data_IF_855537948378
#
_entry.id   IF_855537948378
#
_cell.length_a   1.000
_cell.length_b   1.000
_cell.length_c   1.000
_cell.angle_alpha   90.00
_cell.angle_beta   90.00
_cell.angle_gamma   90.00
#
_symmetry.space_group_name_H-M   'P 1'
#
loop_
_entity.id
_entity.type
_entity.pdbx_description
1 polymer ?
#
# COMPACT_ATOMS: atom_id res chain seq x y z
N UNK A 1 -11.42 -8.24 -16.40
CA UNK A 1 -11.52 -7.00 -15.30
C UNK A 1 -10.63 -5.82 -15.70
N UNK A 2 -11.16 -4.81 -15.91
CA UNK A 2 -10.47 -3.44 -16.29
C UNK A 2 -10.49 -2.73 -15.22
N UNK A 3 -9.33 -1.76 -14.97
CA UNK A 3 -8.74 -1.03 -14.01
C UNK A 3 -8.25 0.49 -14.75
N UNK A 4 -8.94 1.20 -14.31
CA UNK A 4 -8.67 2.96 -14.85
C UNK A 4 -7.02 3.29 -13.65
N UNK A 5 -6.52 3.20 -14.43
CA UNK A 5 -4.93 3.49 -13.38
C UNK A 5 -4.32 4.48 -14.10
N UNK A 6 -3.71 5.15 -13.14
CA UNK A 6 -2.19 5.87 -12.89
C UNK A 6 -0.97 5.90 -12.57
N UNK A 7 -0.12 5.37 -13.60
CA UNK A 7 1.32 4.77 -12.98
C UNK A 7 1.50 5.16 -11.43
N UNK A 8 1.54 6.68 -11.57
CA UNK A 8 2.39 7.01 -10.16
C UNK A 8 1.16 6.59 -8.97
N UNK A 9 0.38 6.28 -8.90
CA UNK A 9 -0.56 6.21 -7.89
C UNK A 9 -1.02 5.08 -7.08
N UNK A 10 -0.31 5.30 -5.50
CA UNK A 10 -0.25 4.24 -4.93
C UNK A 10 -1.76 3.13 -4.33
N UNK A 11 -2.59 4.11 -4.65
CA UNK A 11 -4.00 3.39 -4.30
C UNK A 11 -4.26 2.28 -5.90
N UNK A 12 -3.94 2.91 -7.12
CA UNK A 12 -3.78 2.10 -8.06
C UNK A 12 -2.72 0.77 -8.34
N UNK A 13 -1.73 1.56 -7.62
CA UNK A 13 -0.52 0.07 -7.50
C UNK A 13 -1.10 -0.63 -6.52
N UNK A 14 -1.82 -0.58 -5.04
CA UNK A 14 -2.13 -1.51 -4.53
C UNK A 14 -3.08 -2.56 -5.29
N UNK A 15 -3.82 -2.38 -6.32
CA UNK A 15 -4.69 -3.23 -7.24
C UNK A 15 -3.92 -3.91 -8.41
N UNK A 16 -2.49 -3.26 -8.68
CA UNK A 16 -2.08 -4.16 -9.52
C UNK A 16 -0.77 -5.31 -9.09
N UNK A 17 -0.53 -4.28 -8.04
CA UNK A 17 0.48 -5.38 -7.50
C UNK A 17 -0.19 -6.91 -6.73
N UNK A 18 -1.57 -6.40 -6.13
CA UNK A 18 -2.39 -7.91 -5.68
C UNK A 18 -2.38 -8.42 -6.73
N UNK A 19 -2.72 -7.78 -7.99
CA UNK A 19 -3.62 -8.49 -9.27
C UNK A 19 -2.27 -9.95 -9.82
N UNK A 20 -1.27 -9.17 -9.90
CA UNK A 20 0.35 -9.90 -10.24
C UNK A 20 0.47 -10.40 -8.76
N UNK A 21 0.44 -10.41 -7.29
CA UNK A 21 1.16 -11.31 -6.40
C UNK A 21 -0.21 -12.61 -6.86
N UNK A 22 -1.34 -12.63 -7.31
CA UNK A 22 -2.66 -13.35 -7.30
C UNK A 22 -2.54 -14.23 -8.76
N UNK A 23 -1.76 -13.29 -9.57
CA UNK A 23 -1.74 -14.04 -11.50
C UNK A 23 -2.85 -13.60 -11.77
N UNK A 24 -3.40 -12.85 -11.72
CA UNK A 24 -5.01 -12.05 -12.22
C UNK A 24 -4.53 -11.09 -13.12
N UNK A 25 -4.72 -11.18 -14.26
CA UNK A 25 -5.00 -10.58 -15.22
C UNK A 25 -5.93 -9.16 -15.57
N UNK A 26 -5.16 -7.95 -15.60
CA UNK A 26 -5.98 -6.96 -15.61
C UNK A 26 -5.93 -6.35 -17.02
N UNK A 27 -6.81 -5.64 -17.58
CA UNK A 27 -6.93 -4.72 -18.71
C UNK A 27 -6.74 -3.43 -18.18
N UNK A 28 -5.62 -2.67 -18.24
CA UNK A 28 -5.15 -1.45 -17.47
C UNK A 28 -5.64 0.22 -18.84
N UNK A 29 -6.20 0.61 -18.37
CA UNK A 29 -7.11 1.82 -19.19
C UNK A 29 -6.68 3.38 -18.15
N UNK A 30 -5.24 3.19 -18.72
CA UNK A 30 -4.57 5.04 -18.23
C UNK A 30 -5.44 5.82 -18.42
N UNK A 31 -5.44 6.88 -17.00
CA UNK A 31 -5.81 8.23 -16.82
C UNK A 31 -4.88 9.42 -16.73
N UNK A 32 -5.00 9.48 -17.48
CA UNK A 32 -4.38 11.49 -17.33
C UNK A 32 -5.10 12.19 -16.05
N UNK A 33 -4.44 11.23 -15.13
CA UNK A 33 -4.79 12.09 -13.71
C UNK A 33 -3.81 13.44 -13.83
N UNK A 34 -2.97 13.52 -14.17
CA UNK A 34 -1.72 14.93 -14.28
C UNK A 34 -1.28 15.08 -15.11
N UNK A 35 -1.39 16.24 -15.94
CA UNK A 35 -2.11 17.44 -15.72
C UNK A 35 -3.38 17.22 -15.96
N UNK A 36 -3.94 16.11 -17.07
CA UNK A 36 -5.34 16.57 -17.71
C UNK A 36 -6.39 16.61 -16.69
N UNK A 37 -6.22 15.72 -15.50
CA UNK A 37 -7.69 15.95 -14.36
C UNK A 37 -8.50 14.68 -14.89
N UNK A 38 -8.59 13.69 -15.70
CA UNK A 38 -9.44 13.08 -16.76
C UNK A 38 -10.42 12.27 -15.80
N UNK A 39 -9.53 12.12 -14.59
CA UNK A 39 -10.74 11.51 -13.64
C UNK A 39 -12.07 12.27 -12.94
N UNK A 40 -11.77 13.40 -13.28
CA UNK A 40 -12.40 14.84 -12.71
C UNK A 40 -13.75 14.99 -14.31
N UNK A 41 -13.27 14.37 -15.59
CA UNK A 41 -13.64 14.47 -16.42
C UNK A 41 -15.59 13.71 -16.19
N UNK A 42 -16.69 14.26 -17.11
CA UNK A 42 -17.49 13.38 -17.09
C UNK A 42 -17.98 11.52 -17.24
N UNK A 43 -17.11 10.86 -18.08
CA UNK A 43 -16.85 9.29 -18.22
C UNK A 43 -16.81 9.17 -16.97
N UNK A 44 -15.39 9.33 -16.18
CA UNK A 44 -14.96 8.90 -15.11
C UNK A 44 -16.00 9.51 -14.17
N UNK A 45 -16.46 10.51 -13.61
CA UNK A 45 -17.41 11.02 -13.04
C UNK A 45 -18.51 10.27 -12.97
N UNK A 46 -19.34 9.93 -14.13
CA UNK A 46 -20.22 8.56 -14.32
C UNK A 46 -19.95 7.28 -13.42
N UNK A 47 -19.06 6.94 -13.50
CA UNK A 47 -18.24 5.41 -12.55
C UNK A 47 -18.19 5.47 -11.43
N UNK A 48 -17.19 6.78 -11.23
CA UNK A 48 -17.03 7.28 -9.45
C UNK A 48 -17.32 9.03 -9.46
N UNK A 49 -18.75 9.43 -9.10
CA UNK A 49 -18.75 10.48 -8.90
C UNK A 49 -17.83 11.44 -7.70
N UNK A 50 -16.79 10.79 -7.02
CA UNK A 50 -15.99 11.04 -6.00
C UNK A 50 -14.73 11.89 -6.85
N UNK A 51 -14.46 11.35 -8.11
CA UNK A 51 -13.63 12.01 -8.70
C UNK A 51 -12.05 11.24 -8.46
N UNK A 52 -12.51 10.51 -8.03
CA UNK A 52 -11.32 9.55 -7.78
C UNK A 52 -10.70 8.28 -8.40
N UNK A 53 -9.10 7.89 -8.67
CA UNK A 53 -9.08 6.56 -9.22
C UNK A 53 -8.05 6.16 -7.80
N UNK A 54 -8.02 4.50 -8.04
CA UNK A 54 -8.65 3.44 -9.04
C UNK A 54 -9.76 2.98 -9.12
N UNK A 55 -10.29 2.92 -10.35
CA UNK A 55 -11.66 2.50 -10.61
C UNK A 55 -11.55 1.08 -11.29
N UNK A 56 -12.11 0.21 -10.58
CA UNK A 56 -12.26 -1.77 -11.70
C UNK A 56 -13.93 -2.03 -11.93
N UNK A 57 -13.79 -2.35 -13.30
CA UNK A 57 -15.11 -3.11 -12.96
C UNK A 57 -14.60 -4.73 -13.59
N UNK A 58 -15.59 -5.52 -13.26
CA UNK A 58 -15.43 -6.41 -13.37
C UNK A 58 -16.71 -7.20 -14.18
N UNK A 59 -17.61 -7.64 -15.48
CA UNK A 59 -18.90 -7.36 -15.57
C UNK A 59 -20.12 -6.75 -14.68
N UNK A 60 -20.67 -6.71 -13.93
CA UNK A 60 -21.45 -6.09 -13.40
C UNK A 60 -21.45 -5.27 -11.97
N UNK A 61 -20.01 -5.79 -11.79
CA UNK A 61 -19.42 -5.05 -10.43
C UNK A 61 -18.46 -4.07 -10.76
N UNK A 62 -18.82 -2.69 -10.37
CA UNK A 62 -17.87 -1.37 -9.88
C UNK A 62 -17.45 -1.61 -8.93
N UNK A 63 -16.46 -1.26 -8.64
CA UNK A 63 -15.81 -0.69 -7.53
C UNK A 63 -14.72 0.66 -7.50
N UNK A 64 -14.63 1.11 -6.62
CA UNK A 64 -14.46 2.60 -6.56
C UNK A 64 -13.01 2.80 -5.45
N UNK A 65 -13.14 2.25 -4.43
CA UNK A 65 -12.50 1.88 -2.92
C UNK A 65 -11.46 0.73 -2.99
N UNK A 66 -9.86 1.06 -3.06
CA UNK A 66 -9.02 0.44 -3.22
C UNK A 66 -8.95 -0.92 -2.64
N UNK A 67 -8.80 -0.37 -1.17
CA UNK A 67 -9.19 -1.91 -0.05
C UNK A 67 -10.45 -2.99 0.15
N UNK A 68 -11.28 -2.53 -0.99
CA UNK A 68 -12.52 -3.16 -1.53
C UNK A 68 -11.72 -3.68 -2.64
N UNK A 69 -11.66 -3.04 -4.14
CA UNK A 69 -10.56 -4.53 -5.20
C UNK A 69 -9.87 -4.76 -4.73
N UNK A 70 -8.67 -5.43 -3.34
CA UNK A 70 -7.58 -5.84 -2.53
C UNK A 70 -8.81 -7.26 -2.45
N UNK A 71 -9.69 -7.00 -1.46
CA UNK A 71 -10.61 -7.74 -0.84
C UNK A 71 -11.53 -8.87 -2.11
N UNK A 72 -11.87 -8.08 -2.85
CA UNK A 72 -12.45 -8.85 -3.90
C UNK A 72 -11.83 -9.60 -5.06
N UNK A 73 -10.21 -9.00 -5.45
CA UNK A 73 -8.86 -10.12 -6.25
C UNK A 73 -8.51 -10.91 -5.08
N UNK A 74 -8.85 -10.77 -3.83
CA UNK A 74 -8.39 -11.88 -3.01
C UNK A 74 -9.22 -13.19 -2.74
N UNK A 75 -10.56 -12.24 -3.40
CA UNK A 75 -11.86 -13.93 -2.85
C UNK A 75 -11.58 -14.30 -3.95
N UNK A 76 -11.64 -13.85 -5.84
CA UNK A 76 -11.58 -14.55 -6.72
C UNK A 76 -10.75 -15.56 -6.64
N UNK A 77 -9.41 -15.09 -6.33
CA UNK A 77 -8.20 -15.43 -7.13
C UNK A 77 -7.73 -16.33 -6.23
N UNK A 78 -7.34 -15.66 -5.00
CA UNK A 78 -6.40 -16.33 -3.97
C UNK A 78 -7.29 -15.85 -2.51
N UNK A 79 -7.84 -16.63 -1.89
CA UNK A 79 -8.92 -16.75 -0.57
C UNK A 79 -7.59 -16.41 0.40
N UNK A 80 -6.52 -17.28 0.59
CA UNK A 80 -5.50 -16.77 1.38
C UNK A 80 -4.78 -16.02 1.86
N UNK A 81 -4.76 -14.74 0.97
CA UNK A 81 -4.77 -13.35 1.49
C UNK A 81 -5.87 -12.90 2.18
N UNK A 82 -6.97 -13.19 2.62
CA UNK A 82 -7.97 -12.75 3.25
C UNK A 82 -7.60 -13.74 4.59
N UNK A 83 -8.67 -13.26 5.78
CA UNK A 83 -8.49 -13.81 6.67
C UNK A 83 -9.28 -15.28 6.52
N UNK A 84 -9.06 -16.37 7.01
CA UNK A 84 -9.58 -17.70 7.55
C UNK A 84 -10.31 -17.47 8.46
N UNK A 85 -11.01 -19.15 9.06
CA UNK A 85 -11.94 -18.74 9.89
C UNK A 85 -11.83 -18.55 10.88
N UNK A 86 -10.45 -17.93 11.52
CA UNK A 86 -10.46 -17.26 12.47
C UNK A 86 -10.65 -16.30 13.02
N UNK A 87 -11.88 -15.70 13.66
CA UNK A 87 -11.96 -14.34 13.68
C UNK A 87 -11.38 -13.46 14.19
N UNK A 88 -10.42 -13.92 14.96
CA UNK A 88 -9.38 -13.18 15.22
C UNK A 88 -8.29 -12.45 14.21
N UNK A 89 -8.36 -13.59 13.44
CA UNK A 89 -7.25 -12.47 12.75
C UNK A 89 -8.44 -11.90 11.48
N UNK A 90 -9.53 -12.42 11.26
CA UNK A 90 -10.10 -11.44 10.56
C UNK A 90 -10.88 -9.74 10.95
N UNK A 91 -10.75 -9.80 12.21
CA UNK A 91 -10.67 -8.70 12.92
C UNK A 91 -9.54 -7.99 12.59
N UNK A 92 -7.71 -8.39 12.92
CA UNK A 92 -6.93 -7.58 12.30
C UNK A 92 -6.46 -7.75 11.05
N UNK A 93 -7.38 -7.95 10.12
CA UNK A 93 -7.17 -7.92 8.58
C UNK A 93 -7.87 -6.90 8.30
N UNK A 94 -9.10 -6.61 8.82
CA UNK A 94 -10.17 -5.61 9.31
C UNK A 94 -9.38 -4.11 9.65
N UNK A 95 -8.73 -4.47 10.73
CA UNK A 95 -8.09 -3.42 11.17
C UNK A 95 -7.44 -2.48 10.53
N UNK A 96 -6.14 -3.13 9.94
CA UNK A 96 -5.12 -2.72 9.07
C UNK A 96 -5.66 -2.30 7.90
N UNK A 97 -6.77 -2.59 7.08
CA UNK A 97 -7.64 -2.13 6.04
C UNK A 97 -7.82 -0.94 6.60
N UNK A 98 -8.72 -0.70 7.13
CA UNK A 98 -9.30 0.54 7.64
C UNK A 98 -7.95 1.32 7.98
N UNK A 99 -7.29 0.87 8.76
CA UNK A 99 -6.10 2.00 9.18
C UNK A 99 -5.44 2.55 7.96
N UNK A 100 -5.20 1.37 6.82
CA UNK A 100 -4.65 2.13 5.42
C UNK A 100 -5.22 3.24 4.97
N UNK A 101 -6.45 3.62 5.48
CA UNK A 101 -7.13 5.02 5.22
C UNK A 101 -5.94 6.28 5.58
N UNK A 102 -5.92 6.17 6.97
CA UNK A 102 -5.02 7.07 7.86
C UNK A 102 -3.34 7.35 7.42
N UNK A 103 -2.29 6.12 6.18
CA UNK A 103 -1.92 6.67 5.52
C UNK A 103 -1.72 6.90 4.27
N UNK A 104 -2.96 6.60 3.73
CA UNK A 104 -3.63 7.64 2.14
C UNK A 104 -3.60 8.85 2.82
N UNK A 105 -4.42 9.23 3.38
CA UNK A 105 -4.81 10.90 3.86
C UNK A 105 -3.75 11.59 4.58
N UNK A 106 -2.76 10.76 5.05
CA UNK A 106 -1.59 11.25 5.91
C UNK A 106 -0.06 11.50 4.81
N UNK A 107 0.06 10.31 4.38
CA UNK A 107 1.62 9.75 4.01
C UNK A 107 1.41 10.60 2.37
N UNK A 108 0.13 9.94 1.75
CA UNK A 108 -0.34 9.69 0.55
C UNK A 108 -0.72 11.56 0.37
N UNK A 109 -1.23 12.55 1.33
CA UNK A 109 -1.35 13.46 1.16
C UNK A 109 0.14 14.20 1.08
N UNK A 110 1.14 14.10 2.16
CA UNK A 110 2.12 14.79 1.98
C UNK A 110 2.59 14.78 0.82
N UNK A 111 3.07 13.34 -0.12
CA UNK A 111 3.54 12.95 -1.09
C UNK A 111 2.33 13.69 -2.26
N UNK A 112 1.44 13.85 -2.33
CA UNK A 112 0.66 14.72 -3.03
C UNK A 112 0.72 16.24 -2.86
N UNK A 113 1.12 17.01 -2.33
CA UNK A 113 2.14 17.87 -1.47
C UNK A 113 3.12 17.95 -2.22
N UNK A 114 4.38 17.59 -2.22
CA UNK A 114 5.91 17.43 -2.47
C UNK A 114 5.85 17.52 -4.16
N UNK A 115 4.72 16.29 -4.89
CA UNK A 115 5.06 15.86 -6.15
C UNK A 115 3.75 16.99 -6.83
N UNK A 116 2.80 17.10 -6.43
CA UNK A 116 1.78 17.74 -7.13
C UNK A 116 1.32 19.37 -7.03
N UNK A 117 2.21 19.62 -5.71
CA UNK A 117 2.15 21.05 -5.52
C UNK A 117 0.36 21.47 -4.61
N UNK A 118 -0.20 19.97 -4.08
CA UNK A 118 -1.70 20.42 -3.80
C UNK A 118 -1.77 20.73 -2.73
N UNK A 119 -2.63 21.93 -2.54
CA UNK A 119 -2.42 22.76 -0.94
C UNK A 119 -2.65 22.16 -0.49
N UNK A 120 -2.27 22.42 1.09
CA UNK A 120 -2.33 21.71 2.42
C UNK A 120 -1.43 22.03 3.50
N UNK A 121 -1.48 21.82 4.80
CA UNK A 121 -0.73 21.62 5.64
C UNK A 121 0.64 21.20 5.25
N UNK A 122 1.48 20.98 5.17
CA UNK A 122 2.61 19.69 4.51
C UNK A 122 3.19 18.93 6.23
N UNK A 123 3.19 20.51 7.21
CA UNK A 123 3.50 20.10 8.57
C UNK A 123 2.79 19.32 9.31
N UNK A 124 1.38 19.67 9.00
CA UNK A 124 0.51 19.12 9.74
C UNK A 124 0.37 17.00 9.16
N UNK A 125 0.39 17.26 7.75
CA UNK A 125 0.47 15.88 7.20
C UNK A 125 1.76 14.98 7.51
N UNK A 126 2.75 15.63 7.36
CA UNK A 126 4.04 14.91 8.03
C UNK A 126 4.00 14.34 9.79
N UNK A 127 3.37 14.95 10.37
CA UNK A 127 3.06 14.97 11.43
C UNK A 127 2.18 13.76 11.96
N UNK A 128 1.36 13.55 11.25
CA UNK A 128 0.03 12.81 11.40
C UNK A 128 0.56 11.10 10.43
N UNK A 129 1.48 11.43 9.60
CA UNK A 129 1.96 10.44 8.74
C UNK A 129 3.13 9.84 9.87
N UNK A 130 3.84 10.70 10.83
CA UNK A 130 4.99 9.84 11.09
C UNK A 130 4.08 9.38 12.50
N UNK A 131 2.94 10.10 12.90
CA UNK A 131 1.94 9.12 14.14
C UNK A 131 1.74 7.90 13.58
N UNK A 132 1.00 7.78 12.22
CA UNK A 132 0.37 6.57 11.74
C UNK A 132 1.41 5.58 11.96
N UNK A 133 2.83 5.90 11.62
CA UNK A 133 4.07 5.16 10.95
C UNK A 133 4.55 4.40 12.74
N UNK A 134 4.41 5.13 13.63
CA UNK A 134 4.91 4.52 14.71
C UNK A 134 3.78 3.56 14.93
N UNK A 135 2.67 3.95 15.20
CA UNK A 135 1.42 2.75 15.36
C UNK A 135 1.62 1.65 14.08
N UNK A 136 1.74 1.88 13.35
CA UNK A 136 2.46 0.30 12.18
C UNK A 136 3.92 -0.50 12.99
N UNK A 137 4.90 0.51 12.93
CA UNK A 137 6.07 -0.49 13.86
C UNK A 137 5.60 -1.29 15.01
N UNK A 138 4.87 -0.66 15.98
CA UNK A 138 4.74 -1.01 17.33
C UNK A 138 4.13 -2.16 16.69
N UNK A 139 2.88 -2.35 15.60
CA UNK A 139 1.86 -3.25 15.71
C UNK A 139 2.91 -4.42 14.78
N UNK A 140 3.64 -4.12 14.33
CA UNK A 140 5.12 -5.16 13.70
C UNK A 140 5.75 -5.75 14.78
N UNK A 141 6.42 -5.12 15.45
CA UNK A 141 7.43 -5.37 16.36
C UNK A 141 6.46 -6.80 17.59
N UNK A 142 5.04 -5.78 17.83
CA UNK A 142 3.97 -6.83 18.56
C UNK A 142 3.83 -8.17 17.85
N UNK A 143 3.95 -8.24 16.74
CA UNK A 143 3.42 -9.32 15.55
C UNK A 143 5.01 -10.44 15.89
N UNK A 144 6.03 -9.53 15.47
CA UNK A 144 7.63 -10.05 15.68
C UNK A 144 7.31 -11.10 17.03
N UNK A 145 7.35 -10.35 18.06
CA UNK A 145 7.02 -11.06 19.17
C UNK A 145 5.73 -12.15 19.32
N UNK A 146 5.08 -12.29 18.84
CA UNK A 146 4.32 -13.55 18.52
C UNK A 146 4.89 -14.11 17.47
N UNK A 147 5.90 -14.30 17.08
CA UNK A 147 6.44 -14.84 15.98
C UNK A 147 6.13 -15.07 14.24
N UNK A 148 5.10 -14.09 14.37
CA UNK A 148 4.49 -13.60 12.92
C UNK A 148 5.18 -12.62 12.13
N UNK A 149 5.54 -13.01 10.95
CA UNK A 149 6.02 -11.52 10.03
C UNK A 149 5.28 -10.97 9.28
N UNK A 150 4.50 -10.73 9.42
CA UNK A 150 2.58 -9.60 8.07
C UNK A 150 2.28 -9.35 9.47
N UNK A 151 1.38 -8.02 8.96
CA UNK A 151 0.62 -7.04 9.70
C UNK A 151 -0.90 -7.95 10.60
N UNK A 152 -1.20 -9.10 9.42
CA UNK A 152 -2.06 -9.81 10.48
C UNK A 152 -1.98 -11.16 11.00
N UNK A 153 -1.48 -11.59 9.99
CA UNK A 153 -0.91 -13.18 10.42
C UNK A 153 0.94 -13.40 10.20
N UNK A 154 1.44 -14.57 9.98
CA UNK A 154 2.64 -15.19 9.49
C UNK A 154 2.74 -15.54 7.99
N UNK A 155 1.65 -14.99 7.35
CA UNK A 155 1.50 -14.76 6.38
C UNK A 155 1.14 -13.77 5.38
N UNK A 156 1.57 -13.17 4.46
CA UNK A 156 0.92 -11.77 3.93
C UNK A 156 -0.33 -11.88 3.61
N UNK A 157 -1.55 -10.58 4.04
CA UNK A 157 -2.60 -10.49 3.93
C UNK A 157 -2.99 -8.87 2.81
N UNK A 158 -4.19 -9.00 2.29
CA UNK A 158 -4.34 -7.79 1.54
C UNK A 158 -4.21 -6.64 2.73
N UNK A 159 -4.17 -6.93 3.88
CA UNK A 159 -3.84 -5.59 4.75
C UNK A 159 -2.55 -5.17 4.49
N UNK A 160 -1.60 -6.05 4.14
CA UNK A 160 -0.32 -5.10 4.20
C UNK A 160 -0.27 -4.74 2.70
N UNK A 161 -0.75 -5.05 1.72
CA UNK A 161 -1.04 -4.63 0.70
C UNK A 161 -1.40 -3.33 0.87
N UNK A 162 -2.48 -3.42 1.25
CA UNK A 162 -3.25 -1.99 1.47
C UNK A 162 -2.40 -0.90 2.28
N UNK A 163 -1.81 -1.14 2.92
CA UNK A 163 -0.68 -0.22 3.65
C UNK A 163 1.15 -0.26 2.60
N UNK A 164 1.41 -1.00 2.41
CA UNK A 164 2.50 -0.85 1.95
C UNK A 164 3.21 -0.16 1.03
N UNK A 165 2.10 0.60 -0.33
CA UNK A 165 2.46 1.33 -1.29
C UNK A 165 2.97 3.01 -0.53
N UNK A 166 1.98 3.02 0.69
CA UNK A 166 2.06 4.74 1.37
C UNK A 166 3.46 4.76 2.39
N UNK A 167 3.62 3.84 2.58
CA UNK A 167 4.48 3.47 3.72
C UNK A 167 6.02 3.85 2.67
N UNK A 168 5.93 2.97 2.11
CA UNK A 168 6.99 2.81 0.71
C UNK A 168 7.65 4.17 0.65
N UNK A 169 6.54 4.50 0.21
CA UNK A 169 6.14 6.10 -0.85
C UNK A 169 6.53 7.12 0.09
N UNK A 170 6.91 7.11 1.85
CA UNK A 170 6.98 8.19 2.55
C UNK A 170 7.99 9.16 2.58
N UNK A 171 9.25 8.68 2.09
CA UNK A 171 10.29 9.29 1.64
C UNK A 171 9.93 10.68 0.54
N UNK A 172 9.14 10.18 -0.21
CA UNK A 172 8.56 11.20 -1.49
C UNK A 172 7.97 12.23 -0.97
N UNK A 173 7.25 12.07 0.40
CA UNK A 173 6.50 13.20 1.51
C UNK A 173 7.40 13.93 2.29
N UNK A 174 8.61 13.86 2.08
CA UNK A 174 9.34 14.34 3.37
C UNK A 174 9.63 13.42 4.72
N UNK A 175 9.13 12.36 4.72
CA UNK A 175 8.97 11.78 6.22
C UNK A 175 10.14 10.36 5.64
N UNK A 176 11.39 10.21 6.51
CA UNK A 176 12.12 9.03 6.19
C UNK A 176 11.50 7.79 7.28
N UNK A 177 11.93 6.88 6.43
CA UNK A 177 11.73 5.42 7.50
C UNK A 177 12.93 5.15 8.35
N UNK A 178 13.80 6.00 8.50
CA UNK A 178 14.88 5.20 8.69
C UNK A 178 14.75 5.07 10.45
N UNK A 179 13.61 5.70 10.95
CA UNK A 179 13.85 5.07 12.66
C UNK A 179 12.90 4.20 12.74
N UNK A 180 11.98 3.57 11.72
CA UNK A 180 11.47 2.44 12.20
C UNK A 180 11.99 0.91 11.33
N UNK A 181 12.75 0.16 11.86
CA UNK A 181 13.14 -1.49 11.67
C UNK A 181 12.50 -2.22 11.32
N UNK A 182 11.30 -2.64 12.31
CA UNK A 182 10.41 -3.22 11.76
C UNK A 182 9.64 -2.98 10.60
N UNK A 183 9.44 -1.72 10.44
CA UNK A 183 8.78 -1.31 8.70
C UNK A 183 9.53 -1.60 7.85
N UNK A 184 10.59 -1.66 7.60
CA UNK A 184 11.71 -1.90 6.96
C UNK A 184 11.95 -3.25 6.84
N UNK A 185 12.00 -3.83 7.43
CA UNK A 185 12.29 -5.82 7.50
C UNK A 185 10.91 -6.08 6.52
N UNK A 186 9.54 -5.71 7.13
CA UNK A 186 8.49 -6.02 6.49
C UNK A 186 8.27 -5.60 5.15
N UNK A 187 8.77 -4.63 4.89
CA UNK A 187 8.63 -3.98 3.69
C UNK A 187 9.46 -4.73 2.46
N UNK A 188 10.63 -4.86 3.28
CA UNK A 188 11.65 -6.30 2.49
C UNK A 188 11.21 -7.46 2.44
N UNK A 189 9.90 -8.22 2.94
CA UNK A 189 10.05 -9.37 3.40
C UNK A 189 8.29 -9.35 1.79
N UNK A 190 7.90 -8.04 1.71
CA UNK A 190 6.73 -7.97 0.61
C UNK A 190 7.71 -8.05 -0.10
N UNK A 191 8.74 -7.33 -0.81
CA UNK A 191 9.07 -7.15 -1.97
C UNK A 191 9.94 -8.54 -2.66
N UNK A 192 9.94 -9.22 -1.45
CA UNK A 192 10.63 -10.63 -1.72
C UNK A 192 9.76 -11.75 -2.03
N UNK A 193 8.48 -10.99 -1.76
CA UNK A 193 7.51 -12.46 -2.76
C UNK A 193 7.46 -12.75 -4.05
N UNK A 194 7.04 -13.93 -4.16
CA UNK A 194 6.94 -14.16 -5.76
C UNK A 194 6.24 -13.61 -6.27
N UNK A 195 6.22 -13.01 -7.71
CA UNK A 195 5.05 -11.91 -8.49
C UNK A 195 4.97 -10.64 -7.82
N UNK A 196 5.78 -10.00 -6.90
CA UNK A 196 6.40 -8.95 -6.44
C UNK A 196 6.26 -7.77 -7.95
N UNK A 197 5.73 -6.81 -8.05
CA UNK A 197 6.17 -5.63 -8.94
C UNK A 197 6.53 -4.53 -8.35
N UNK A 198 7.44 -3.90 -8.69
CA UNK A 198 8.10 -2.14 -8.60
C UNK A 198 7.24 -1.35 -8.52
N UNK A 199 7.04 -0.33 -8.19
CA UNK A 199 6.56 1.17 -8.53
C UNK A 199 7.55 1.68 -8.31
N UNK A 200 6.96 3.02 -9.65
CA UNK A 200 8.33 4.01 -9.72
C UNK A 200 7.76 5.55 -8.36
N UNK A 201 8.96 5.17 -7.97
CA UNK A 201 9.03 6.30 -6.78
C UNK A 201 9.74 5.38 -5.45
N UNK A 202 9.68 3.95 -5.26
CA UNK A 202 9.81 3.32 -4.30
C UNK A 202 11.38 2.60 -4.29
N UNK A 203 11.96 2.83 -3.38
CA UNK A 203 13.36 2.74 -3.52
C UNK A 203 13.90 2.15 -2.81
N UNK A 204 14.53 1.18 -2.88
CA UNK A 204 15.72 0.19 -1.66
C UNK A 204 16.11 0.66 -0.75
N UNK A 205 16.97 1.91 -1.08
CA UNK A 205 17.80 2.41 0.23
C UNK A 205 16.52 3.01 1.81
N UNK A 206 15.63 2.37 1.18
CA UNK A 206 15.05 2.45 2.71
C UNK A 206 14.62 0.83 3.63
N UNK A 207 15.24 -0.32 2.91
CA UNK A 207 15.46 -1.54 3.11
C UNK A 207 16.36 -1.40 4.45
N UNK A 208 16.15 -2.40 5.65
CA UNK A 208 17.33 -2.56 6.18
C UNK A 208 18.87 -2.71 5.65
N UNK A 209 19.75 -1.97 5.85
CA UNK A 209 21.14 -2.35 5.60
C UNK A 209 21.75 -3.57 5.90
N UNK A 210 22.11 -4.16 5.18
CA UNK A 210 22.64 -5.60 5.79
C UNK A 210 23.31 -5.07 7.01
N UNK A 211 23.77 -6.32 8.25
CA UNK A 211 24.05 -6.32 9.15
C UNK A 211 25.73 -5.54 9.55
N UNK A 212 26.49 -4.87 9.50
CA UNK A 212 28.00 -4.95 9.18
C UNK A 212 28.49 -6.33 9.33
N UNK A 213 29.21 -6.94 8.31
CA UNK A 213 30.11 -7.89 9.08
C UNK A 213 30.76 -7.80 10.42
N UNK A 214 30.75 -8.26 11.23
CA UNK A 214 32.22 -8.05 12.29
C UNK A 214 33.11 -8.63 11.44
N UNK A 215 34.07 -8.27 10.99
CA UNK A 215 35.17 -8.41 10.55
C UNK A 215 35.68 -9.00 11.72
N UNK A 216 35.75 -10.91 11.65
CA UNK A 216 36.71 -11.99 12.62
C UNK A 216 37.93 -11.31 12.23
N UNK A 217 38.39 -11.10 13.88
CA UNK A 217 39.59 -10.62 13.87
C UNK A 217 40.69 -11.72 13.67
N UNK A 218 41.11 -11.57 12.51
CA UNK A 218 42.75 -13.02 12.64
C UNK A 218 43.35 -12.73 13.86
N UNK A 219 43.18 -13.35 15.02
CA UNK A 219 43.91 -13.61 15.92
C UNK A 219 45.11 -14.53 15.59
#
# INVERSE_FOLDING_TARGET
MKLYDYILSPSCYKVRLMAALTGTTLDLRAVDFHPGLEHRGPELLALNPAGSIPILEDGDVLLTESSAMLVYLAAKAAPDWLAGSDAKEAARVQQWLSFSGRLTSSLGGARLHEMLLRPGDIGALQSSGIAALRELELGLVEQAERGQKFLAADRPTVADIACFPYVALAPDGGVSLDPYPAIRLWSRRLRSLPGFIEMPGIHRLHELKPEPQLEKSET
#
